data_IF_473104659695
#
_entry.id   IF_473104659695
#
_cell.length_a   1.000
_cell.length_b   1.000
_cell.length_c   1.000
_cell.angle_alpha   90.00
_cell.angle_beta   90.00
_cell.angle_gamma   90.00
#
_symmetry.space_group_name_H-M   'P 1'
#
loop_
_entity.id
_entity.type
_entity.pdbx_description
1 polymer ?
#
# COMPACT_ATOMS: atom_id res chain seq x y z
N UNK A 1 -1.11 1.76 -1.58
CA UNK A 1 -1.50 0.10 -0.76
C UNK A 1 -3.28 0.16 -0.36
N UNK A 2 -3.62 -1.10 -0.75
CA UNK A 2 -5.44 -0.81 0.20
C UNK A 2 -5.23 -2.58 1.20
N UNK A 3 -5.46 -2.51 1.71
CA UNK A 3 -5.89 -3.96 2.30
C UNK A 3 -7.05 -4.18 2.56
N UNK A 4 -7.53 -5.58 2.37
CA UNK A 4 -8.65 -6.26 2.33
C UNK A 4 -9.34 -7.00 3.39
N UNK A 5 -10.43 -6.76 3.49
CA UNK A 5 -10.69 -7.72 4.96
C UNK A 5 -11.78 -8.48 4.34
N UNK A 6 -12.81 -8.24 3.67
CA UNK A 6 -13.30 -9.48 2.98
C UNK A 6 -13.85 -10.01 1.11
N UNK A 7 -14.33 -10.93 0.91
CA UNK A 7 -14.44 -11.05 -0.55
C UNK A 7 -15.09 -9.76 -1.49
N UNK A 8 -16.11 -9.14 -0.62
CA UNK A 8 -17.05 -8.11 -0.90
C UNK A 8 -16.34 -7.25 -1.04
N UNK A 9 -15.75 -6.93 -0.09
CA UNK A 9 -14.66 -5.56 -0.16
C UNK A 9 -13.57 -5.81 -1.20
N UNK A 10 -13.30 -6.72 -1.42
CA UNK A 10 -12.57 -7.29 -2.42
C UNK A 10 -12.56 -7.18 -4.01
N UNK A 11 -14.10 -7.52 -4.13
CA UNK A 11 -15.04 -7.11 -5.40
C UNK A 11 -14.96 -5.47 -5.50
N UNK A 12 -15.75 -5.25 -4.95
CA UNK A 12 -15.55 -3.53 -4.75
C UNK A 12 -14.53 -2.67 -4.82
N UNK A 13 -13.26 -3.11 -4.19
CA UNK A 13 -12.02 -2.70 -4.73
C UNK A 13 -11.22 -2.77 -6.19
N UNK A 14 -11.52 -3.90 -6.52
CA UNK A 14 -11.66 -4.17 -8.35
C UNK A 14 -11.86 -3.31 -8.81
N UNK A 15 -13.18 -3.22 -8.52
CA UNK A 15 -14.18 -1.94 -9.69
C UNK A 15 -13.93 -0.97 -9.29
N UNK A 16 -13.62 -0.57 -8.14
CA UNK A 16 -12.86 1.11 -7.98
C UNK A 16 -11.23 1.15 -8.48
N UNK A 17 -10.56 0.14 -8.48
CA UNK A 17 -9.21 0.41 -9.40
C UNK A 17 -9.50 0.40 -10.82
N UNK A 18 -10.79 -0.33 -11.37
CA UNK A 18 -10.51 0.35 -12.73
C UNK A 18 -10.95 1.81 -12.94
N UNK A 19 -11.56 2.33 -12.47
CA UNK A 19 -11.71 3.80 -12.02
C UNK A 19 -10.68 4.28 -11.87
N UNK A 20 -9.58 3.74 -11.08
CA UNK A 20 -8.21 4.31 -10.82
C UNK A 20 -6.93 4.41 -12.22
N UNK A 21 -7.74 2.82 -12.66
CA UNK A 21 -6.93 2.91 -14.08
C UNK A 21 -7.49 4.01 -15.43
N UNK A 22 -8.10 4.74 -15.09
CA UNK A 22 -8.78 5.71 -16.49
C UNK A 22 -8.53 6.65 -15.98
N UNK A 23 -8.12 7.30 -14.67
CA UNK A 23 -8.13 8.78 -14.25
C UNK A 23 -6.60 8.75 -13.79
N UNK A 24 -5.83 7.58 -13.71
CA UNK A 24 -4.40 7.95 -13.11
C UNK A 24 -3.11 7.34 -14.03
N UNK A 25 -4.07 6.77 -15.10
CA UNK A 25 -3.06 5.78 -15.95
C UNK A 25 -2.29 4.79 -15.23
N UNK A 26 -2.76 3.78 -14.71
CA UNK A 26 -2.20 2.88 -13.58
C UNK A 26 -1.91 1.60 -14.92
N UNK A 27 -0.58 1.20 -14.78
CA UNK A 27 -0.45 0.21 -15.18
C UNK A 27 0.05 -1.24 -14.89
N UNK A 28 0.20 -1.26 -13.56
CA UNK A 28 0.08 -2.45 -12.76
C UNK A 28 -0.67 -2.90 -11.59
N UNK A 29 -1.45 -3.42 -11.33
CA UNK A 29 -2.43 -4.23 -10.28
C UNK A 29 -1.74 -5.62 -9.83
N UNK A 30 -1.65 -5.63 -8.60
CA UNK A 30 -1.43 -6.39 -8.08
C UNK A 30 -2.31 -7.06 -7.23
N UNK A 31 -2.18 -8.13 -6.91
CA UNK A 31 -3.66 -9.19 -5.66
C UNK A 31 -2.67 -10.01 -4.65
N UNK A 32 -2.48 -9.67 -3.90
CA UNK A 32 -1.54 -10.29 -2.89
C UNK A 32 -2.46 -10.61 -1.52
N UNK A 33 -3.11 -12.16 -1.50
CA UNK A 33 -3.29 -13.35 -2.40
C UNK A 33 -4.46 -13.66 -3.03
N UNK A 34 -4.63 -14.11 -4.21
CA UNK A 34 -6.37 -14.20 -5.34
C UNK A 34 -7.17 -15.11 -3.89
N UNK A 35 -6.68 -16.05 -3.91
CA UNK A 35 -7.46 -16.77 -2.60
C UNK A 35 -7.48 -16.86 -1.35
N UNK A 36 -6.90 -16.19 -0.89
CA UNK A 36 -6.61 -15.86 0.35
C UNK A 36 -8.25 -16.10 1.28
N UNK A 37 -8.63 -14.71 1.22
CA UNK A 37 -10.34 -14.25 1.20
C UNK A 37 -11.90 -15.77 1.28
N UNK A 38 -10.82 -15.45 -0.10
CA UNK A 38 -12.00 -16.44 -1.04
C UNK A 38 -12.23 -18.12 0.13
N UNK A 39 -10.94 -18.62 0.33
CA UNK A 39 -10.95 -19.55 1.44
C UNK A 39 -11.26 -19.65 2.79
N UNK A 40 -10.81 -18.11 3.63
CA UNK A 40 -11.85 -17.51 4.70
C UNK A 40 -13.07 -17.88 4.78
N UNK A 41 -13.98 -17.40 3.59
CA UNK A 41 -15.18 -17.26 4.08
C UNK A 41 -15.53 -18.38 3.32
N UNK A 42 -15.69 -18.99 2.47
CA UNK A 42 -16.62 -19.83 1.33
C UNK A 42 -15.82 -21.46 2.14
N UNK A 43 -15.83 -21.75 3.48
CA UNK A 43 -15.71 -22.97 3.96
C UNK A 43 -16.74 -24.59 3.74
N UNK A 44 -15.95 -25.01 3.50
CA UNK A 44 -16.95 -26.64 3.13
C UNK A 44 -17.52 -26.98 1.30
N UNK A 45 -17.54 -28.50 1.51
CA UNK A 45 -18.18 -28.67 0.14
C UNK A 45 -18.98 -27.86 -0.71
N UNK A 46 -20.52 -28.01 0.42
CA UNK A 46 -21.53 -26.89 -0.36
C UNK A 46 -21.24 -25.55 -0.68
N UNK A 47 -19.81 -24.80 -0.28
CA UNK A 47 -19.69 -23.35 -0.88
C UNK A 47 -18.69 -23.37 -1.79
N UNK A 48 -18.35 -24.55 -1.93
CA UNK A 48 -17.45 -24.90 -3.53
C UNK A 48 -17.94 -24.28 -4.89
N UNK A 49 -19.35 -24.04 -5.30
CA UNK A 49 -19.75 -23.77 -5.95
C UNK A 49 -19.86 -22.10 -6.26
N UNK A 50 -20.45 -21.24 -5.12
CA UNK A 50 -20.71 -20.14 -4.62
C UNK A 50 -19.21 -19.68 -5.17
N UNK A 51 -18.16 -20.11 -4.08
CA UNK A 51 -16.81 -20.10 -4.59
C UNK A 51 -16.01 -19.63 -5.87
N UNK A 52 -16.25 -20.92 -6.52
CA UNK A 52 -15.60 -20.79 -8.15
C UNK A 52 -16.61 -19.47 -8.44
N UNK A 53 -18.02 -19.58 -8.59
CA UNK A 53 -18.68 -18.56 -9.39
C UNK A 53 -17.94 -17.14 -9.45
N UNK A 54 -18.09 -17.09 -8.02
CA UNK A 54 -17.86 -15.53 -7.69
C UNK A 54 -15.85 -15.38 -7.86
N UNK A 55 -15.14 -16.37 -7.80
CA UNK A 55 -13.92 -16.39 -8.45
C UNK A 55 -13.53 -16.04 -9.92
N UNK A 56 -14.92 -16.52 -10.93
CA UNK A 56 -14.68 -16.71 -12.20
C UNK A 56 -14.70 -15.20 -12.51
N UNK A 57 -15.96 -14.79 -11.86
CA UNK A 57 -15.87 -13.04 -11.95
C UNK A 57 -14.82 -12.52 -11.50
N UNK A 58 -13.79 -12.30 -10.39
CA UNK A 58 -13.03 -11.65 -10.46
C UNK A 58 -11.88 -11.71 -11.45
N UNK A 59 -11.65 -13.05 -11.92
CA UNK A 59 -10.86 -12.87 -13.00
C UNK A 59 -11.34 -12.61 -14.03
N UNK A 60 -12.62 -12.75 -14.46
CA UNK A 60 -12.96 -11.86 -16.32
C UNK A 60 -12.50 -10.83 -15.46
N UNK A 61 -13.37 -9.84 -14.53
CA UNK A 61 -13.19 -8.49 -14.13
C UNK A 61 -11.68 -7.82 -14.49
N UNK A 62 -10.71 -8.97 -14.08
CA UNK A 62 -9.44 -8.14 -13.87
C UNK A 62 -9.05 -8.40 -15.55
N UNK A 63 -9.23 -9.34 -15.98
CA UNK A 63 -8.59 -9.48 -17.58
C UNK A 63 -9.40 -8.64 -18.23
N UNK A 64 -10.38 -8.24 -18.21
CA UNK A 64 -11.30 -7.23 -19.14
C UNK A 64 -10.65 -5.76 -18.72
N UNK A 65 -9.97 -5.40 -17.61
CA UNK A 65 -9.39 -3.88 -17.10
C UNK A 65 -7.97 -4.36 -17.48
N UNK A 66 -7.19 -5.36 -16.99
CA UNK A 66 -6.34 -5.49 -18.27
C UNK A 66 -6.29 -5.22 -19.47
N UNK A 67 -6.94 -6.03 -20.29
CA UNK A 67 -7.45 -5.45 -21.77
C UNK A 67 -7.52 -4.17 -22.16
N UNK A 68 -8.81 -3.56 -21.50
CA UNK A 68 -9.12 -2.18 -21.68
C UNK A 68 -7.96 -1.26 -21.21
N UNK A 69 -7.53 -1.13 -20.10
CA UNK A 69 -6.76 -0.32 -19.77
C UNK A 69 -4.81 -0.66 -20.24
N UNK A 70 -4.41 -1.18 -21.31
CA UNK A 70 -3.32 -1.56 -21.17
C UNK A 70 -2.44 -2.00 -19.57
N UNK A 71 -2.88 -2.59 -18.88
CA UNK A 71 -2.10 -2.84 -17.40
C UNK A 71 -1.94 -4.00 -17.22
N UNK A 72 -1.17 -4.46 -16.94
CA UNK A 72 -0.82 -5.95 -16.31
C UNK A 72 -1.07 -6.28 -15.12
N UNK A 73 -1.99 -7.39 -15.11
CA UNK A 73 -2.54 -7.94 -13.67
C UNK A 73 -1.41 -8.93 -12.93
N UNK A 74 -1.00 -8.58 -11.83
CA UNK A 74 -0.03 -9.71 -11.27
C UNK A 74 -1.03 -10.45 -9.75
N UNK A 75 -0.85 -11.25 -10.11
CA UNK A 75 -1.97 -12.44 -9.25
C UNK A 75 -0.81 -13.25 -8.35
N UNK A 76 -1.04 -13.25 -6.90
CA UNK A 76 -0.13 -14.23 -6.07
C UNK A 76 -1.22 -15.57 -5.68
N UNK A 77 -0.83 -16.56 -5.55
CA UNK A 77 -1.61 -17.48 -5.03
C UNK A 77 -1.08 -18.76 -4.32
N UNK A 78 -1.39 -19.27 -3.51
CA UNK A 78 -0.91 -20.36 -2.48
C UNK A 78 -1.51 -21.58 -3.30
N UNK A 79 -0.24 -22.85 -3.25
CA UNK A 79 0.09 -24.46 -3.88
C UNK A 79 -0.51 -25.33 -3.10
N UNK A 80 -1.39 -25.83 -3.32
CA UNK A 80 -1.78 -27.15 -2.51
C UNK A 80 -0.88 -28.74 -3.24
N UNK A 81 -0.24 -29.29 -2.43
CA UNK A 81 -0.32 -30.65 -2.83
C UNK A 81 -1.14 -31.47 -2.91
N UNK A 82 -1.38 -32.04 -4.56
CA UNK A 82 -2.60 -32.83 -4.58
C UNK A 82 -1.95 -34.18 -4.87
N UNK A 83 -2.13 -35.11 -3.89
CA UNK A 83 -1.93 -36.78 -4.06
C UNK A 83 -2.56 -37.47 -5.09
N UNK A 84 -1.99 -37.75 -6.19
CA UNK A 84 -2.59 -38.45 -6.89
C UNK A 84 -1.94 -40.29 -6.77
N UNK A 85 -2.86 -40.44 -6.39
CA UNK A 85 -2.18 -42.17 -5.74
C UNK A 85 -0.70 -42.47 -5.27
N UNK A 86 -0.11 -42.94 -5.77
CA UNK A 86 1.91 -43.17 -5.63
C UNK A 86 2.52 -41.93 -6.23
N UNK A 87 1.61 -40.83 -6.68
CA UNK A 87 2.33 -39.86 -7.40
C UNK A 87 1.99 -38.40 -6.79
N UNK A 88 2.52 -37.35 -6.21
CA UNK A 88 2.35 -35.96 -5.95
C UNK A 88 2.56 -35.00 -6.29
N UNK A 89 1.36 -33.93 -6.97
CA UNK A 89 2.20 -32.80 -8.25
C UNK A 89 1.49 -31.88 -7.10
N UNK A 90 2.54 -30.56 -7.38
CA UNK A 90 2.14 -29.46 -6.62
C UNK A 90 1.08 -28.63 -8.07
N UNK A 91 -0.19 -28.30 -7.28
CA UNK A 91 -1.01 -27.58 -8.33
C UNK A 91 -1.79 -26.14 -7.45
N UNK A 92 -1.85 -25.04 -8.27
CA UNK A 92 -2.76 -24.14 -7.86
C UNK A 92 -4.11 -24.15 -7.02
N UNK A 93 -4.08 -23.33 -6.50
CA UNK A 93 -5.39 -24.18 -5.52
C UNK A 93 -6.17 -22.69 -6.48
N UNK A 94 -7.76 -23.21 -6.56
CA UNK A 94 -8.56 -22.43 -7.44
C UNK A 94 -8.60 -23.17 -8.25
N UNK A 95 -8.31 -24.20 -9.61
CA UNK A 95 -8.88 -25.12 -10.29
C UNK A 95 -8.69 -24.27 -11.32
N UNK A 96 -9.70 -25.18 -12.15
CA UNK A 96 -9.98 -24.86 -13.68
C UNK A 96 -9.97 -23.76 -14.15
N UNK A 97 -10.49 -22.86 -12.58
CA UNK A 97 -11.21 -21.23 -13.30
C UNK A 97 -9.63 -20.51 -13.38
N UNK A 98 -8.96 -21.02 -12.62
CA UNK A 98 -7.40 -20.17 -12.48
C UNK A 98 -6.32 -20.24 -13.54
N UNK A 99 -6.97 -21.94 -13.91
CA UNK A 99 -5.77 -22.74 -14.98
C UNK A 99 -6.27 -22.06 -16.01
N UNK A 100 -7.63 -21.64 -16.67
CA UNK A 100 -7.98 -20.89 -17.90
C UNK A 100 -7.86 -19.82 -18.11
N UNK A 101 -8.48 -19.05 -16.72
CA UNK A 101 -8.28 -17.30 -16.57
C UNK A 101 -7.29 -16.74 -16.24
N UNK A 102 -5.69 -17.35 -15.84
CA UNK A 102 -4.27 -16.87 -16.24
C UNK A 102 -3.74 -16.84 -17.25
N UNK A 103 -3.10 -15.85 -18.30
CA UNK A 103 -2.24 -16.42 -19.68
C UNK A 103 -0.95 -16.82 -19.02
N UNK A 104 -0.42 -16.47 -17.92
CA UNK A 104 0.98 -16.81 -17.52
C UNK A 104 0.85 -17.27 -15.94
N UNK A 105 1.68 -18.61 -15.93
CA UNK A 105 1.42 -19.17 -14.38
C UNK A 105 3.35 -19.51 -14.35
N UNK A 106 3.67 -18.88 -13.49
CA UNK A 106 5.41 -19.06 -13.11
C UNK A 106 5.21 -19.38 -11.53
N UNK A 107 5.53 -20.70 -10.87
CA UNK A 107 5.63 -21.18 -10.25
C UNK A 107 6.79 -21.01 -9.60
N UNK A 108 7.19 -20.83 -7.83
CA UNK A 108 8.24 -20.12 -7.35
C UNK A 108 9.16 -21.48 -6.27
N UNK A 109 9.68 -21.85 -6.60
CA UNK A 109 10.22 -23.04 -5.71
C UNK A 109 11.58 -22.79 -4.48
N UNK A 110 11.47 -23.41 -3.54
CA UNK A 110 12.59 -22.82 -2.66
C UNK A 110 13.59 -23.99 -3.30
N UNK A 111 14.62 -23.73 -3.10
CA UNK A 111 15.80 -24.83 -3.13
C UNK A 111 16.52 -25.51 -1.89
N UNK A 112 16.70 -26.22 -1.52
CA UNK A 112 17.09 -26.99 -0.42
C UNK A 112 16.50 -26.74 1.05
N UNK A 113 17.13 -28.00 1.83
CA UNK A 113 16.55 -28.04 3.28
C UNK A 113 16.32 -27.29 4.12
N UNK A 114 17.21 -26.07 4.15
CA UNK A 114 17.48 -25.03 4.67
C UNK A 114 16.69 -24.31 4.11
N UNK A 115 15.09 -23.68 3.93
CA UNK A 115 14.43 -23.05 3.28
C UNK A 115 14.71 -21.66 4.08
N UNK A 116 15.53 -21.36 4.88
CA UNK A 116 15.45 -20.50 5.58
C UNK A 116 17.00 -19.64 5.56
N UNK A 117 17.92 -20.46 5.42
CA UNK A 117 19.54 -19.54 5.00
C UNK A 117 19.78 -19.84 3.80
N UNK A 118 18.99 -20.03 2.57
CA UNK A 118 19.37 -19.70 1.36
C UNK A 118 18.60 -18.73 0.44
N UNK A 119 19.52 -17.43 0.49
CA UNK A 119 18.84 -16.79 -0.54
C UNK A 119 18.32 -16.89 -1.38
N UNK A 120 18.69 -17.63 -2.41
CA UNK A 120 18.25 -18.53 -3.91
C UNK A 120 16.67 -19.18 -3.83
N UNK A 121 15.89 -18.65 -4.74
CA UNK A 121 15.40 -18.98 -5.50
C UNK A 121 14.59 -19.46 -6.71
N UNK A 122 13.74 -20.20 -7.42
CA UNK A 122 13.54 -21.16 -8.60
C UNK A 122 12.40 -20.52 -8.71
N UNK A 123 12.50 -20.01 -10.22
CA UNK A 123 11.00 -20.33 -11.26
C UNK A 123 11.07 -21.13 -11.84
N UNK A 124 9.54 -21.43 -12.11
CA UNK A 124 9.56 -22.04 -13.37
C UNK A 124 8.24 -22.08 -13.73
N UNK A 125 8.04 -21.49 -15.57
CA UNK A 125 6.95 -21.44 -16.06
C UNK A 125 6.00 -22.94 -16.72
N UNK A 126 5.09 -22.63 -15.97
CA UNK A 126 4.09 -23.64 -15.67
C UNK A 126 3.25 -23.98 -17.01
N UNK A 127 2.89 -22.60 -17.05
CA UNK A 127 1.69 -22.77 -18.15
C UNK A 127 1.88 -21.07 -19.17
N UNK A 128 2.23 -21.14 -20.64
CA UNK A 128 1.98 -19.56 -20.87
C UNK A 128 1.42 -20.00 -22.76
N UNK A 129 0.81 -19.25 -22.98
CA UNK A 129 0.60 -19.48 -24.65
C UNK A 129 1.37 -19.42 -25.61
N UNK A 130 2.83 -18.54 -25.25
CA UNK A 130 3.87 -18.74 -26.20
C UNK A 130 5.03 -18.85 -25.72
N UNK A 131 5.18 -19.22 -24.52
CA UNK A 131 6.62 -19.37 -23.76
C UNK A 131 6.46 -21.14 -23.68
N UNK A 132 7.47 -22.12 -23.76
CA UNK A 132 7.84 -23.08 -23.54
C UNK A 132 8.21 -23.41 -22.20
N UNK A 133 8.18 -24.63 -21.55
CA UNK A 133 8.38 -24.76 -19.75
C UNK A 133 9.69 -24.47 -19.42
N UNK A 134 10.18 -23.27 -19.69
CA UNK A 134 11.58 -22.82 -18.53
C UNK A 134 11.66 -22.72 -17.29
N UNK A 135 13.15 -23.10 -16.79
CA UNK A 135 13.11 -22.43 -15.38
C UNK A 135 14.36 -21.45 -15.59
N UNK A 136 14.30 -20.65 -14.01
CA UNK A 136 15.59 -20.01 -13.90
C UNK A 136 15.92 -19.82 -12.44
N UNK A 137 16.81 -19.09 -11.98
CA UNK A 137 17.21 -19.03 -10.30
C UNK A 137 17.61 -17.83 -10.24
N UNK A 138 17.08 -17.17 -9.06
CA UNK A 138 17.32 -15.61 -8.60
C UNK A 138 17.44 -15.93 -6.89
N UNK A 139 17.73 -14.69 -6.82
CA UNK A 139 18.17 -14.54 -5.18
C UNK A 139 17.11 -13.17 -4.84
N UNK A 140 16.70 -13.41 -3.54
CA UNK A 140 16.24 -12.48 -3.02
C UNK A 140 17.16 -11.47 -1.75
N UNK A 141 17.67 -10.36 -2.62
CA UNK A 141 18.74 -9.87 -1.12
C UNK A 141 17.98 -9.01 -0.19
N UNK A 142 18.32 -7.60 0.22
CA UNK A 142 18.43 -6.67 0.80
C UNK A 142 18.59 -5.51 -0.05
N UNK A 143 18.39 -5.52 -1.30
CA UNK A 143 17.42 -4.50 -2.53
C UNK A 143 16.68 -5.33 -3.23
N UNK A 144 16.01 -6.45 -2.94
CA UNK A 144 15.03 -7.05 -3.45
C UNK A 144 15.75 -8.10 -4.67
N UNK A 145 15.13 -7.90 -5.52
CA UNK A 145 15.05 -9.62 -6.22
C UNK A 145 16.20 -9.51 -7.19
N UNK A 146 17.23 -10.27 -7.26
CA UNK A 146 18.64 -9.92 -8.03
C UNK A 146 18.89 -11.70 -8.65
N UNK A 147 19.75 -11.33 -9.90
CA UNK A 147 20.45 -12.26 -10.78
C UNK A 147 21.85 -13.04 -9.83
N UNK A 148 22.31 -12.09 -8.86
CA UNK A 148 23.29 -12.96 -7.93
C UNK A 148 22.96 -12.99 -6.61
N UNK A 149 24.08 -13.15 -5.75
CA UNK A 149 23.46 -12.96 -4.04
C UNK A 149 24.34 -11.86 -3.55
N UNK A 150 25.32 -11.31 -4.84
CA UNK A 150 25.65 -9.74 -4.11
C UNK A 150 24.69 -8.81 -4.13
N UNK A 151 24.92 -8.11 -3.56
CA UNK A 151 23.91 -7.06 -3.18
C UNK A 151 24.52 -5.40 -3.88
N UNK A 152 24.07 -5.45 -4.94
CA UNK A 152 24.72 -4.07 -5.88
C UNK A 152 23.45 -2.98 -5.96
N UNK A 153 23.63 -2.13 -4.94
CA UNK A 153 22.82 -0.96 -4.99
C UNK A 153 23.12 0.08 -5.94
N UNK A 154 22.68 0.21 -7.20
CA UNK A 154 22.85 1.24 -7.85
C UNK A 154 22.41 2.58 -7.51
N UNK A 155 23.51 3.69 -7.26
CA UNK A 155 23.78 5.33 -7.15
C UNK A 155 22.66 6.05 -7.76
N UNK A 156 21.66 5.47 -7.98
CA UNK A 156 20.49 5.71 -9.08
C UNK A 156 20.11 6.88 -8.15
N UNK A 157 19.30 8.33 -8.01
CA UNK A 157 18.78 9.06 -7.31
C UNK A 157 17.13 8.08 -7.41
N UNK A 158 16.74 7.89 -6.03
CA UNK A 158 15.16 7.51 -6.01
C UNK A 158 14.46 7.72 -6.59
N UNK A 159 13.33 6.85 -7.21
CA UNK A 159 11.98 7.57 -8.30
C UNK A 159 11.54 8.29 -7.18
N UNK A 160 11.97 9.59 -6.86
CA UNK A 160 10.77 10.57 -5.67
C UNK A 160 9.22 10.70 -6.94
N UNK A 161 8.61 9.91 -6.23
CA UNK A 161 7.55 9.62 -6.48
C UNK A 161 6.54 9.83 -4.95
N UNK A 162 5.14 10.98 -5.04
CA UNK A 162 4.40 10.97 -3.86
C UNK A 162 3.65 10.19 -3.60
N UNK A 163 3.84 8.85 -2.98
CA UNK A 163 3.00 8.49 -3.03
C UNK A 163 1.35 8.54 -2.31
N UNK A 164 0.78 8.97 -3.01
CA UNK A 164 -0.51 9.16 -2.81
C UNK A 164 -1.23 8.38 -1.66
N UNK A 165 -1.89 8.44 -0.60
CA UNK A 165 -2.49 7.49 0.08
C UNK A 165 -3.94 7.09 0.32
N UNK A 166 -4.09 6.63 -1.13
CA UNK A 166 -5.75 6.49 -1.95
C UNK A 166 -6.75 5.90 -0.81
N UNK A 167 -6.35 5.85 0.59
CA UNK A 167 -7.02 4.94 1.13
C UNK A 167 -7.19 5.42 2.70
N UNK A 168 -7.70 6.52 3.18
CA UNK A 168 -8.61 6.54 4.34
C UNK A 168 -9.80 5.93 4.06
N UNK A 169 -10.25 5.19 5.02
CA UNK A 169 -12.01 4.74 5.39
C UNK A 169 -12.03 6.34 6.24
N UNK A 170 -12.60 7.40 5.41
CA UNK A 170 -14.01 8.26 5.73
C UNK A 170 -14.70 7.52 6.98
N UNK A 171 -14.45 7.78 8.02
CA UNK A 171 -15.50 7.52 9.24
C UNK A 171 -16.65 8.37 9.10
N UNK A 172 -17.84 8.42 8.09
CA UNK A 172 -18.55 9.08 8.00
C UNK A 172 -19.22 9.07 9.48
N UNK A 173 -18.69 10.22 10.24
CA UNK A 173 -19.43 10.95 11.13
C UNK A 173 -20.45 12.63 10.43
N UNK A 174 -21.73 12.47 10.16
CA UNK A 174 -21.77 13.77 9.47
C UNK A 174 -21.73 15.36 10.19
N UNK A 175 -20.29 15.83 10.11
CA UNK A 175 -20.85 17.41 10.68
C UNK A 175 -20.15 18.13 9.37
N UNK A 176 -21.28 18.82 8.99
CA UNK A 176 -21.35 20.05 8.35
C UNK A 176 -20.57 20.83 7.82
N UNK A 177 -20.19 21.27 6.40
CA UNK A 177 -19.30 22.57 6.25
C UNK A 177 -18.31 23.17 5.94
N UNK A 178 -17.73 23.23 5.04
CA UNK A 178 -17.09 24.26 4.58
C UNK A 178 -15.25 24.61 4.85
N UNK A 179 -14.72 24.39 3.47
CA UNK A 179 -13.37 24.94 3.17
C UNK A 179 -12.30 24.31 3.64
N UNK A 180 -11.21 24.29 2.70
CA UNK A 180 -9.84 23.96 2.07
C UNK A 180 -9.15 24.33 3.88
N UNK A 181 -8.82 23.27 4.12
CA UNK A 181 -7.20 23.00 5.43
C UNK A 181 -6.41 22.28 4.29
N UNK A 182 -5.12 23.26 4.15
CA UNK A 182 -3.69 22.59 4.24
C UNK A 182 -3.56 21.92 5.44
N UNK A 183 -2.99 21.14 6.16
CA UNK A 183 -2.50 20.44 6.85
C UNK A 183 -2.05 21.63 7.64
N UNK A 184 -2.78 21.79 8.80
CA UNK A 184 -2.90 23.10 9.61
C UNK A 184 -2.10 22.09 11.00
N UNK A 185 -0.52 22.54 11.13
CA UNK A 185 0.33 22.27 11.98
C UNK A 185 -0.36 23.01 13.48
N UNK A 186 -0.29 22.27 14.77
CA UNK A 186 -1.04 23.01 16.10
C UNK A 186 -0.44 23.84 16.93
N UNK A 187 -0.06 24.92 17.41
CA UNK A 187 0.46 25.85 17.55
C UNK A 187 1.31 24.98 19.10
N UNK A 188 0.77 24.13 19.28
CA UNK A 188 1.09 23.34 20.88
C UNK A 188 2.26 22.20 20.61
N UNK A 189 2.19 22.12 19.12
CA UNK A 189 3.65 21.48 18.51
C UNK A 189 4.63 21.79 18.99
N UNK A 190 5.16 23.44 19.06
CA UNK A 190 6.03 24.36 19.16
C UNK A 190 6.18 24.07 20.51
N UNK A 191 7.38 23.66 20.31
CA UNK A 191 8.61 23.19 21.82
C UNK A 191 8.46 24.18 22.73
N UNK A 192 7.72 23.95 23.99
CA UNK A 192 7.12 25.41 25.11
C UNK A 192 6.66 26.17 24.71
N UNK A 193 5.64 25.71 23.78
CA UNK A 193 4.11 26.47 24.29
C UNK A 193 2.83 25.31 24.42
N UNK A 194 2.70 25.55 25.85
CA UNK A 194 1.52 25.21 26.14
C UNK A 194 0.58 25.19 26.25
N UNK A 195 -1.11 24.40 26.54
CA UNK A 195 -2.43 24.71 25.97
C UNK A 195 -2.61 26.18 26.51
N UNK A 196 -2.35 26.24 27.90
CA UNK A 196 -2.38 28.01 28.07
C UNK A 196 -2.04 28.90 27.44
N UNK A 197 -0.79 28.47 26.57
CA UNK A 197 -0.12 29.61 25.80
C UNK A 197 -0.82 29.81 25.01
N UNK A 198 -0.97 28.59 24.23
CA UNK A 198 -1.81 28.75 22.88
C UNK A 198 -3.24 29.44 22.73
N UNK A 199 -3.85 29.01 24.36
CA UNK A 199 -4.99 29.75 24.22
C UNK A 199 -4.57 31.55 24.12
N UNK A 200 -3.48 31.69 25.34
CA UNK A 200 -3.44 33.28 25.04
C UNK A 200 -2.89 33.75 23.53
N UNK A 201 -2.20 33.28 22.96
CA UNK A 201 -1.61 33.27 21.55
C UNK A 201 -3.36 33.31 20.50
N UNK A 202 -3.98 32.67 20.48
CA UNK A 202 -5.26 32.94 19.92
C UNK A 202 -6.17 33.96 20.20
N UNK A 203 -6.11 34.30 21.49
CA UNK A 203 -7.09 35.57 22.23
C UNK A 203 -5.91 36.50 21.41
N UNK A 204 -4.56 37.06 20.56
CA UNK A 204 -4.05 37.71 20.78
C UNK A 204 -4.16 38.09 19.17
N UNK A 205 -5.08 36.74 18.53
CA UNK A 205 -5.07 36.83 16.97
C UNK A 205 -3.91 35.82 16.10
N UNK A 206 -2.96 35.63 16.82
CA UNK A 206 -2.11 34.17 16.41
C UNK A 206 -2.58 32.87 16.30
N UNK A 207 -3.16 32.25 15.72
CA UNK A 207 -3.97 31.20 15.46
C UNK A 207 -2.84 30.02 14.53
N UNK A 208 -2.10 30.24 14.15
CA UNK A 208 -1.15 29.68 12.87
C UNK A 208 0.46 29.92 13.63
N UNK A 209 1.07 28.97 13.25
CA UNK A 209 2.81 28.93 13.07
C UNK A 209 3.21 30.36 12.19
N UNK A 210 2.87 30.44 10.85
CA UNK A 210 3.19 31.22 10.20
C UNK A 210 2.72 32.68 10.52
N UNK A 211 1.80 32.70 11.23
CA UNK A 211 1.43 34.00 12.34
C UNK A 211 2.47 33.97 13.31
N UNK A 212 2.64 33.02 13.74
CA UNK A 212 3.76 33.07 15.07
C UNK A 212 5.01 33.68 14.84
N UNK A 213 5.54 33.37 13.25
CA UNK A 213 7.02 33.81 12.99
C UNK A 213 7.23 34.78 12.22
N UNK A 214 5.88 35.17 12.25
CA UNK A 214 5.62 36.86 11.40
C UNK A 214 5.56 37.69 12.69
N UNK A 215 5.09 37.41 13.91
CA UNK A 215 4.66 38.45 14.79
C UNK A 215 6.24 39.38 15.28
N UNK A 216 6.05 40.26 16.09
CA UNK A 216 6.91 40.71 16.55
C UNK A 216 7.21 40.56 17.74
N UNK A 217 8.15 39.70 18.67
CA UNK A 217 8.74 39.35 19.52
C UNK A 217 8.28 39.90 20.78
N UNK A 218 8.73 41.94 20.87
CA UNK A 218 8.87 42.69 21.75
C UNK A 218 7.34 42.92 21.91
N UNK A 219 6.44 42.85 20.63
CA UNK A 219 4.72 42.85 20.95
C UNK A 219 4.39 42.08 21.50
N UNK A 220 4.70 40.56 21.28
CA UNK A 220 3.75 39.50 21.85
C UNK A 220 4.54 39.39 23.48
N UNK A 221 5.69 39.56 23.98
CA UNK A 221 6.53 39.66 25.19
C UNK A 221 5.31 40.76 26.24
N UNK A 222 5.17 41.56 25.68
CA UNK A 222 4.27 42.64 26.60
C UNK A 222 3.09 42.14 26.36
N UNK A 223 2.45 41.63 25.33
CA UNK A 223 0.42 40.96 25.65
C UNK A 223 0.30 39.79 26.06
N UNK A 224 1.55 39.23 26.29
CA UNK A 224 1.14 37.95 26.73
C UNK A 224 1.96 37.52 28.19
N UNK A 225 0.73 36.76 29.04
CA UNK A 225 1.52 37.24 30.68
C UNK A 225 2.66 35.45 30.86
N UNK A 226 3.96 36.08 31.14
CA UNK A 226 4.79 34.67 31.55
C UNK A 226 5.40 34.65 30.19
N UNK A 227 5.57 35.21 28.96
CA UNK A 227 6.49 34.98 28.24
C UNK A 227 7.55 36.06 28.16
N UNK A 228 8.84 35.70 27.86
CA UNK A 228 9.85 36.90 27.71
C UNK A 228 10.42 37.07 26.31
N UNK A 229 10.86 38.31 25.81
CA UNK A 229 11.24 38.22 24.08
C UNK A 229 12.40 37.35 24.06
N UNK A 230 13.02 36.76 24.79
CA UNK A 230 14.00 35.60 24.43
C UNK A 230 13.32 33.88 24.60
N UNK A 231 12.07 34.19 25.18
CA UNK A 231 11.55 32.26 24.88
C UNK A 231 10.38 32.46 23.61
N UNK A 232 9.93 33.63 23.15
CA UNK A 232 8.99 34.19 22.09
C UNK A 232 10.21 33.86 20.88
N UNK A 233 11.48 34.38 21.02
CA UNK A 233 12.49 33.72 19.73
C UNK A 233 12.67 32.44 19.77
N UNK A 234 12.31 31.43 21.13
CA UNK A 234 12.93 30.54 21.04
C UNK A 234 11.60 29.30 20.32
N UNK A 235 10.79 30.18 20.80
CA UNK A 235 9.49 29.28 19.76
C UNK A 235 9.48 29.79 18.15
N UNK A 236 9.36 30.81 18.11
CA UNK A 236 9.74 31.14 16.52
C UNK A 236 10.73 30.61 15.78
N UNK A 237 11.75 29.89 16.29
CA UNK A 237 13.22 29.07 16.10
C UNK A 237 12.11 27.67 15.79
N UNK A 238 11.84 27.25 16.68
CA UNK A 238 11.20 25.88 16.87
C UNK A 238 9.83 25.55 15.94
N UNK A 239 9.44 26.63 15.76
CA UNK A 239 8.28 27.53 14.58
C UNK A 239 9.05 26.99 13.32
N UNK A 240 9.59 27.86 12.74
CA UNK A 240 10.55 27.86 11.75
C UNK A 240 11.43 26.50 11.27
N UNK A 241 11.58 25.55 12.35
CA UNK A 241 12.10 24.42 12.12
C UNK A 241 11.27 23.47 11.50
N UNK A 242 9.66 23.27 12.51
CA UNK A 242 8.42 22.36 11.76
C UNK A 242 8.35 22.86 10.40
N UNK A 243 8.39 24.15 9.95
CA UNK A 243 7.92 24.57 8.75
C UNK A 243 8.73 24.40 7.53
N UNK A 244 9.88 23.48 8.03
CA UNK A 244 11.57 23.21 6.99
C UNK A 244 11.49 21.94 6.92
N UNK A 245 10.57 21.16 7.11
CA UNK A 245 10.19 19.61 7.29
C UNK A 245 9.30 19.41 6.31
#
# INVERSE_FOLDING_TARGET
HARIYSSDHQSQMIQKAETLCKTRGVRLIIIDSLMALLRAEYVGIGKLAPRQALLNNIIHTLSRIAETYNCAVLLTNQVAVKMMGMFSTNDAIGGNIVAHGCHFRVMFKTKGFSSNNSLKRRAVIVDAPDLPPEECEFFITSAGIADTDKVEIPESPGLEFEVETLYEEKDETPSNDSESASEQISLVSVKGIGNGTAEGLEALGIATINELVDADPDDLSAKLSGASTSKVLEWQKSAKGLLKT
#
